data_IF_238375364113
#
_entry.id   IF_238375364113
#
_cell.length_a   1.000
_cell.length_b   1.000
_cell.length_c   1.000
_cell.angle_alpha   90.00
_cell.angle_beta   90.00
_cell.angle_gamma   90.00
#
_symmetry.space_group_name_H-M   'P 1'
#
loop_
_entity.id
_entity.type
_entity.pdbx_description
1 polymer ?
#
# COMPACT_ATOMS: atom_id res chain seq x y z
N UNK A 1 7.55 16.59 21.67
CA UNK A 1 7.13 15.50 20.62
C UNK A 1 7.67 13.97 20.77
N UNK A 2 6.80 13.15 21.02
CA UNK A 2 6.73 11.82 20.67
C UNK A 2 7.40 11.62 19.45
N UNK A 3 8.40 10.75 18.87
CA UNK A 3 8.72 10.46 17.12
C UNK A 3 8.06 9.52 17.07
N UNK A 4 8.13 9.19 15.52
CA UNK A 4 6.66 8.43 15.11
C UNK A 4 7.27 6.84 15.38
N UNK A 5 8.52 6.57 15.82
CA UNK A 5 8.56 5.04 16.22
C UNK A 5 8.37 4.89 17.72
N UNK A 6 8.41 6.18 18.43
CA UNK A 6 7.99 5.91 19.72
C UNK A 6 6.33 5.85 19.88
N UNK A 7 5.29 6.53 19.53
CA UNK A 7 4.00 6.14 18.95
C UNK A 7 4.14 4.16 18.72
N UNK A 8 4.67 4.23 17.20
CA UNK A 8 4.36 2.85 17.31
C UNK A 8 4.71 2.02 17.99
N UNK A 9 6.14 1.64 18.46
CA UNK A 9 6.58 1.11 19.50
C UNK A 9 5.57 0.95 20.75
N UNK A 10 5.07 1.96 21.32
CA UNK A 10 4.79 2.20 22.69
C UNK A 10 3.05 2.09 22.94
N UNK A 11 2.75 3.03 22.07
CA UNK A 11 1.04 3.00 21.75
C UNK A 11 0.73 1.74 20.71
N UNK A 12 1.11 1.70 19.91
CA UNK A 12 0.73 0.82 18.73
C UNK A 12 1.72 -1.00 18.88
N UNK A 13 1.72 -1.13 19.89
CA UNK A 13 2.51 -2.37 20.09
C UNK A 13 3.15 -3.06 18.56
N UNK A 14 3.56 -2.24 17.79
CA UNK A 14 4.09 -2.70 16.86
C UNK A 14 5.85 -2.95 16.68
N UNK A 15 6.24 -3.79 16.52
CA UNK A 15 7.80 -3.45 16.12
C UNK A 15 8.30 -2.82 14.61
N UNK A 16 9.45 -1.99 14.56
CA UNK A 16 9.44 -1.21 13.70
C UNK A 16 11.23 -1.54 13.32
N UNK A 17 11.44 -1.76 12.45
CA UNK A 17 12.52 -1.74 11.52
C UNK A 17 13.13 -1.06 10.63
N UNK A 18 14.27 -0.08 10.77
CA UNK A 18 14.63 0.72 10.40
C UNK A 18 15.27 0.35 8.84
N UNK A 19 14.83 1.06 8.10
CA UNK A 19 15.13 1.01 6.45
C UNK A 19 16.23 2.27 6.11
N UNK A 20 17.34 1.35 5.49
CA UNK A 20 18.37 2.68 5.42
C UNK A 20 17.98 3.35 3.81
N UNK A 21 18.12 4.79 4.01
CA UNK A 21 18.36 5.31 2.81
C UNK A 21 19.34 4.82 1.53
N UNK A 22 18.21 4.51 0.54
CA UNK A 22 18.96 3.75 -0.78
C UNK A 22 18.82 2.50 -0.78
N UNK A 23 18.30 1.75 -0.30
CA UNK A 23 17.20 0.31 -0.18
C UNK A 23 16.27 0.41 -0.44
N UNK A 24 15.61 0.61 -1.25
CA UNK A 24 14.29 0.26 -1.52
C UNK A 24 13.52 -0.96 -2.03
N UNK A 25 14.63 -1.12 -2.93
CA UNK A 25 13.65 -2.32 -3.84
C UNK A 25 13.70 -3.63 -3.23
N UNK A 26 14.28 -3.50 -1.80
CA UNK A 26 13.80 -5.39 -1.42
C UNK A 26 13.68 -5.34 -0.21
N UNK A 27 13.35 -4.07 0.57
CA UNK A 27 13.11 -4.36 1.93
C UNK A 27 11.93 -3.51 1.95
N UNK A 28 10.95 -2.90 0.79
CA UNK A 28 10.07 -2.68 0.61
C UNK A 28 9.12 -3.19 -0.19
N UNK A 29 8.81 -4.81 0.23
CA UNK A 29 7.94 -5.60 -1.02
C UNK A 29 6.22 -4.63 -1.47
N UNK A 30 6.17 -3.61 -0.51
CA UNK A 30 5.17 -2.86 -1.25
C UNK A 30 5.50 -2.11 -2.90
N UNK A 31 6.53 -1.48 -2.76
CA UNK A 31 7.26 -0.61 -3.68
C UNK A 31 7.42 -1.60 -4.80
N UNK A 32 8.01 -3.12 -4.45
CA UNK A 32 8.71 -4.19 -5.22
C UNK A 32 7.24 -4.53 -6.22
N UNK A 33 6.44 -5.14 -5.70
CA UNK A 33 5.22 -6.01 -5.67
C UNK A 33 3.88 -5.20 -6.15
N UNK A 34 3.83 -3.94 -5.53
CA UNK A 34 2.56 -3.43 -6.24
C UNK A 34 2.88 -1.61 -6.96
N UNK A 35 3.98 -1.08 -6.41
CA UNK A 35 4.26 0.20 -7.76
C UNK A 35 4.79 -0.20 -9.13
N UNK A 36 5.57 -1.09 -9.14
CA UNK A 36 6.28 -1.67 -10.37
C UNK A 36 4.83 -3.13 -11.22
N UNK A 37 3.98 -2.74 -10.73
CA UNK A 37 2.84 -3.86 -11.72
C UNK A 37 2.89 -2.98 -13.40
N UNK A 38 3.34 -4.19 -14.23
CA UNK A 38 3.02 -3.75 -15.23
C UNK A 38 1.16 -3.44 -15.50
N UNK A 39 0.40 -4.03 -15.31
CA UNK A 39 -1.08 -3.39 -15.26
C UNK A 39 -1.53 -2.46 -15.05
N UNK A 40 -0.83 -1.76 -14.01
CA UNK A 40 -0.74 -0.12 -14.04
C UNK A 40 -0.51 1.14 -14.89
N UNK A 41 0.38 0.37 -15.69
CA UNK A 41 0.62 0.96 -16.94
C UNK A 41 -0.07 0.39 -18.07
N UNK A 42 -0.45 -1.20 -18.43
CA UNK A 42 -1.65 -1.11 -19.21
C UNK A 42 -2.94 -0.68 -19.19
N UNK A 43 -3.23 -0.41 -17.48
CA UNK A 43 -4.82 0.04 -17.31
C UNK A 43 -4.85 1.78 -17.80
N UNK A 44 -3.61 2.45 -17.95
CA UNK A 44 -3.61 3.30 -18.45
C UNK A 44 -3.65 3.47 -19.60
N UNK A 45 -3.05 2.89 -20.35
CA UNK A 45 -2.82 2.49 -22.25
C UNK A 45 -4.23 2.19 -22.30
N UNK A 46 -4.94 1.19 -21.81
CA UNK A 46 -6.33 0.91 -22.12
C UNK A 46 -7.03 2.13 -22.22
N UNK A 47 -7.21 2.81 -21.12
CA UNK A 47 -8.00 4.04 -20.70
C UNK A 47 -8.11 5.07 -21.66
N UNK A 48 -6.92 5.23 -22.43
CA UNK A 48 -6.96 6.43 -23.62
C UNK A 48 -6.88 5.27 -24.89
N UNK A 49 -7.40 4.04 -25.08
CA UNK A 49 -7.91 3.93 -26.33
C UNK A 49 -8.83 4.41 -26.97
N UNK A 50 -10.21 4.75 -25.81
CA UNK A 50 -11.64 5.46 -26.09
C UNK A 50 -12.04 6.64 -25.06
N UNK A 51 -11.10 6.89 -24.58
CA UNK A 51 -10.95 8.20 -23.52
C UNK A 51 -10.17 9.31 -24.03
N UNK A 52 -9.75 10.68 -23.66
CA UNK A 52 -8.95 11.79 -23.86
C UNK A 52 -7.99 11.74 -22.81
N UNK A 53 -6.96 12.53 -22.71
CA UNK A 53 -6.25 12.43 -21.50
C UNK A 53 -6.72 13.34 -20.61
N UNK A 54 -6.84 13.45 -19.28
CA UNK A 54 -7.38 14.64 -18.19
C UNK A 54 -6.56 15.40 -18.68
N UNK A 55 -7.50 16.83 -18.10
CA UNK A 55 -6.67 18.05 -18.84
C UNK A 55 -6.42 18.83 -17.22
N UNK A 56 -7.02 18.53 -15.96
CA UNK A 56 -6.94 18.69 -14.61
C UNK A 56 -5.72 18.28 -13.98
N UNK A 57 -5.32 18.49 -12.89
CA UNK A 57 -4.30 17.79 -11.76
C UNK A 57 -5.44 16.64 -11.34
N UNK A 58 -6.53 17.46 -10.84
CA UNK A 58 -7.44 16.90 -10.22
C UNK A 58 -7.95 15.00 -10.87
N UNK A 59 -8.30 15.66 -12.29
CA UNK A 59 -8.99 14.54 -13.06
C UNK A 59 -7.52 13.55 -13.22
N UNK A 60 -6.46 13.95 -12.99
CA UNK A 60 -4.96 13.11 -13.57
C UNK A 60 -5.05 12.25 -12.01
N UNK A 61 -5.06 12.50 -10.62
CA UNK A 61 -4.88 11.92 -9.78
C UNK A 61 -6.15 10.94 -9.49
N UNK A 62 -7.21 11.42 -9.85
CA UNK A 62 -8.25 10.12 -9.82
C UNK A 62 -8.23 9.24 -10.60
N UNK A 63 -7.65 9.36 -12.21
CA UNK A 63 -7.51 8.54 -13.07
C UNK A 63 -6.48 7.60 -12.49
N UNK A 64 -5.09 7.78 -12.23
CA UNK A 64 -4.43 7.23 -11.09
C UNK A 64 -4.41 6.52 -10.25
N UNK A 65 -5.52 7.20 -9.23
CA UNK A 65 -5.89 6.28 -8.16
C UNK A 65 -6.61 5.01 -8.59
N UNK A 66 -8.15 5.46 -9.45
CA UNK A 66 -8.56 4.42 -9.91
C UNK A 66 -7.93 3.19 -10.61
N UNK A 67 -7.10 3.16 -11.40
CA UNK A 67 -5.89 2.84 -12.12
C UNK A 67 -5.18 1.69 -10.94
N UNK A 68 -4.59 1.99 -9.96
CA UNK A 68 -4.09 1.75 -8.94
C UNK A 68 -4.58 0.85 -8.34
N UNK A 69 -6.02 1.18 -8.07
CA UNK A 69 -6.94 0.64 -7.15
C UNK A 69 -7.42 -0.82 -7.80
N UNK A 70 -7.87 -0.29 -9.31
CA UNK A 70 -7.88 -2.22 -9.87
C UNK A 70 -6.78 -2.65 -10.12
N UNK A 71 -5.68 -2.31 -10.32
CA UNK A 71 -4.48 -3.31 -10.43
C UNK A 71 -4.35 -3.51 -9.43
N UNK A 72 -4.37 -3.31 -7.92
CA UNK A 72 -4.60 -3.86 -6.30
C UNK A 72 -5.67 -4.89 -6.39
N UNK A 73 -6.72 -4.66 -6.79
CA UNK A 73 -8.05 -5.69 -6.90
C UNK A 73 -7.89 -6.98 -7.83
N UNK A 74 -6.69 -6.74 -8.14
CA UNK A 74 -6.66 -8.01 -9.31
C UNK A 74 -5.30 -8.70 -8.74
N UNK A 75 -4.44 -8.44 -7.62
CA UNK A 75 -3.17 -8.97 -7.60
C UNK A 75 -3.81 -10.29 -6.29
N UNK A 76 -3.27 -11.84 -6.83
CA UNK A 76 -3.92 -12.41 -5.49
C UNK A 76 -3.78 -12.39 -4.49
N UNK A 77 -3.84 -12.77 -3.05
CA UNK A 77 -3.75 -13.10 -1.74
C UNK A 77 -1.90 -13.65 -2.11
N UNK A 78 -2.26 -14.78 -2.81
CA UNK A 78 -1.35 -15.74 -2.30
C UNK A 78 0.53 -15.04 -3.15
N UNK A 79 0.52 -14.47 -4.10
CA UNK A 79 1.44 -13.23 -4.90
C UNK A 79 1.69 -12.33 -3.84
N UNK A 80 0.93 -11.64 -3.04
CA UNK A 80 0.94 -10.90 -1.96
C UNK A 80 1.83 -11.41 -0.83
N UNK A 81 1.43 -12.61 -0.52
CA UNK A 81 2.31 -13.53 1.01
C UNK A 81 3.33 -14.35 0.22
N UNK A 82 3.66 -14.59 -0.99
CA UNK A 82 4.64 -15.29 -1.68
C UNK A 82 5.88 -13.83 -1.70
N UNK A 83 5.46 -13.14 -2.22
CA UNK A 83 6.03 -11.73 -2.24
C UNK A 83 6.83 -11.17 -0.77
N UNK A 84 6.64 -11.11 0.40
CA UNK A 84 6.58 -11.20 1.87
C UNK A 84 7.61 -12.45 2.01
N UNK A 85 7.50 -13.72 1.67
CA UNK A 85 8.03 -14.77 2.26
C UNK A 85 9.66 -14.38 1.47
N UNK A 86 9.49 -14.24 -0.05
CA UNK A 86 10.50 -14.25 -0.93
C UNK A 86 11.66 -13.35 -0.35
N UNK A 87 10.83 -11.91 0.54
CA UNK A 87 11.56 -10.76 1.20
C UNK A 87 12.26 -10.93 2.52
N UNK A 88 12.17 -12.46 2.53
CA UNK A 88 12.25 -12.86 4.39
C UNK A 88 11.38 -12.18 4.98
N UNK A 89 10.23 -11.40 4.91
CA UNK A 89 9.74 -10.51 5.83
C UNK A 89 8.49 -11.35 6.12
N UNK A 90 8.34 -12.16 7.08
CA UNK A 90 7.23 -12.99 7.99
C UNK A 90 5.94 -11.69 8.36
N UNK A 91 5.07 -11.66 7.74
CA UNK A 91 4.79 -10.22 8.59
C UNK A 91 3.84 -11.00 9.89
N UNK A 92 4.90 -10.12 11.00
CA UNK A 92 4.67 -10.59 12.52
C UNK A 92 3.87 -9.45 12.93
N UNK A 93 2.44 -9.44 12.76
CA UNK A 93 1.27 -8.75 13.19
C UNK A 93 0.71 -9.63 14.66
N UNK A 94 0.42 -8.58 15.53
CA UNK A 94 -0.73 -9.78 16.73
C UNK A 94 -1.41 -11.06 16.20
N UNK A 95 -1.57 -11.98 16.59
CA UNK A 95 -1.64 -13.47 16.09
C UNK A 95 -2.92 -13.65 17.47
N UNK A 96 -4.21 -14.13 17.05
CA UNK A 96 -4.84 -15.01 17.97
C UNK A 96 -4.10 -15.98 18.80
N UNK A 97 -5.05 -16.64 19.80
CA UNK A 97 -4.15 -17.97 19.86
C UNK A 97 -4.77 -19.10 18.65
N UNK A 98 -5.27 -19.26 17.15
CA UNK A 98 -5.09 -20.02 16.61
C UNK A 98 -4.02 -20.00 15.23
N UNK A 99 -3.20 -18.46 15.21
CA UNK A 99 -2.20 -17.81 14.44
C UNK A 99 -3.16 -17.15 13.29
N UNK A 100 -4.20 -16.75 13.36
CA UNK A 100 -4.55 -15.59 12.78
C UNK A 100 -4.31 -14.51 12.84
N UNK A 101 -4.12 -13.36 12.05
CA UNK A 101 -3.97 -11.81 12.23
C UNK A 101 -4.93 -11.57 13.24
N UNK A 102 -5.05 -10.49 14.48
CA UNK A 102 -5.71 -10.08 15.23
C UNK A 102 -6.15 -9.02 13.89
N UNK A 103 -6.68 -8.37 12.87
CA UNK A 103 -7.59 -7.51 12.41
C UNK A 103 -8.38 -6.96 13.76
N UNK A 104 -7.88 -5.95 14.13
CA UNK A 104 -8.50 -4.52 14.75
C UNK A 104 -10.07 -4.47 13.64
N UNK A 105 -11.09 -4.54 14.15
CA UNK A 105 -11.93 -3.40 12.76
C UNK A 105 -12.09 -1.83 13.09
N UNK A 106 -10.70 -1.91 12.01
CA UNK A 106 -10.49 -0.22 11.97
C UNK A 106 -12.01 0.27 11.35
N UNK A 107 -12.50 0.73 12.04
CA UNK A 107 -14.03 1.16 11.58
C UNK A 107 -13.84 2.69 10.48
N UNK A 108 -14.45 2.46 9.48
CA UNK A 108 -14.38 3.26 8.19
C UNK A 108 -14.15 4.95 8.58
N UNK A 109 -14.33 5.02 9.85
CA UNK A 109 -14.08 6.62 10.61
C UNK A 109 -12.68 7.08 10.95
N UNK A 110 -11.78 6.52 10.56
CA UNK A 110 -10.10 6.49 10.78
C UNK A 110 -9.18 6.59 10.08
N UNK A 111 -9.68 6.92 8.90
CA UNK A 111 -9.01 7.02 7.59
C UNK A 111 -8.86 8.38 7.50
N UNK A 112 -7.77 9.40 7.58
CA UNK A 112 -7.54 10.77 7.44
C UNK A 112 -8.48 11.45 6.50
N UNK A 113 -9.14 12.24 6.40
CA UNK A 113 -9.70 13.00 5.05
C UNK A 113 -8.90 13.41 4.49
N UNK A 114 -8.72 14.00 3.26
CA UNK A 114 -7.34 14.14 2.62
C UNK A 114 -8.48 15.78 2.39
N UNK A 115 -8.12 16.99 2.92
CA UNK A 115 -8.61 18.43 2.59
C UNK A 115 -8.22 18.75 1.59
N UNK A 116 -8.96 18.56 0.61
CA UNK A 116 -8.96 20.01 -0.71
C UNK A 116 -8.38 21.30 -0.20
N UNK A 117 -7.19 20.94 -0.60
CA UNK A 117 -6.35 22.06 -0.71
C UNK A 117 -7.00 22.97 -2.24
N UNK A 118 -8.19 24.33 -2.04
CA UNK A 118 -8.27 24.93 -2.81
C UNK A 118 -7.34 26.18 -3.27
#
# INVERSE_FOLDING_TARGET
MATVRYVLQQECCTKVEFVPSGITGITQPMNVAVMKDPRIESLYLQHHIDNDFPITPKEKRALISRNIADAWSAIPEEVIVKGFVRAGIVPVGPRDATGRFRVHGVGSTEAPVVCDEG
#
